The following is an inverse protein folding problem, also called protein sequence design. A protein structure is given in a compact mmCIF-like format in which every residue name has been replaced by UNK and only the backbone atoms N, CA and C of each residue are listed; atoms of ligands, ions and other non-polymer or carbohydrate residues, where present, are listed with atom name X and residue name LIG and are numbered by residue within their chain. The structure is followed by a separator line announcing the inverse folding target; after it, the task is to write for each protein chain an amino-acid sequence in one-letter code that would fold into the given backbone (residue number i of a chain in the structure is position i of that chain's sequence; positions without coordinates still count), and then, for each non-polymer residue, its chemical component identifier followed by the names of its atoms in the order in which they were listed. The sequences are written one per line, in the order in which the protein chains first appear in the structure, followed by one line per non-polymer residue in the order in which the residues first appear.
data_IF_249398604825
#
_entry.id   IF_249398604825
#
_cell.length_a   1.000
_cell.length_b   1.000
_cell.length_c   1.000
_cell.angle_alpha   90.00
_cell.angle_beta   90.00
_cell.angle_gamma   90.00
#
_symmetry.space_group_name_H-M   'P 1'
#
loop_
_entity.id
_entity.type
_entity.pdbx_description
1 polymer ?
#
# COMPACT_ATOMS: atom_id res chain seq x y z
N UNK A 1 -1.23 15.83 17.59
CA UNK A 1 -0.84 14.18 16.86
C UNK A 1 -1.23 13.68 15.25
N UNK A 2 -0.46 13.46 14.50
CA UNK A 2 -1.08 13.38 13.56
C UNK A 2 -1.62 11.63 13.19
N UNK A 3 -2.33 11.00 13.06
CA UNK A 3 -2.53 9.51 12.35
C UNK A 3 -1.76 9.14 11.39
N UNK A 4 -0.91 8.13 11.54
CA UNK A 4 -0.26 7.39 10.86
C UNK A 4 -1.09 7.09 9.10
N UNK A 5 -0.28 7.34 7.92
CA UNK A 5 -1.14 7.24 6.80
C UNK A 5 -0.87 5.97 6.48
N UNK A 6 -1.24 5.41 7.21
CA UNK A 6 -1.07 3.33 7.46
C UNK A 6 -1.99 2.70 6.52
N UNK A 7 -3.55 3.33 6.35
CA UNK A 7 -4.85 2.59 6.06
C UNK A 7 -5.04 2.81 4.71
N UNK A 8 -5.44 1.72 4.18
CA UNK A 8 -6.19 1.46 3.07
C UNK A 8 -7.67 1.14 2.59
N UNK A 9 -8.36 2.00 1.90
CA UNK A 9 -9.83 2.01 2.41
C UNK A 9 -10.19 2.10 0.66
N UNK A 10 -11.11 1.13 0.89
CA UNK A 10 -12.16 1.06 -0.36
C UNK A 10 -13.28 1.42 -0.61
N UNK A 11 -13.99 2.42 -0.87
CA UNK A 11 -15.09 2.75 -0.65
C UNK A 11 -15.90 2.46 -2.40
N UNK A 12 -17.32 2.12 -2.28
CA UNK A 12 -18.42 2.01 -3.57
C UNK A 12 -18.75 3.13 -4.09
N UNK A 13 -18.30 3.57 -5.22
CA UNK A 13 -18.09 5.12 -5.54
C UNK A 13 -19.46 5.64 -6.17
N UNK A 14 -20.77 4.76 -6.56
CA UNK A 14 -21.87 5.03 -6.83
C UNK A 14 -22.46 5.49 -5.57
N UNK A 15 -22.04 4.79 -4.03
CA UNK A 15 -22.69 4.68 -2.63
C UNK A 15 -22.13 5.54 -1.41
N UNK A 16 -20.89 5.44 -1.56
CA UNK A 16 -20.44 6.11 -1.20
C UNK A 16 -19.76 5.36 0.25
N UNK A 17 -20.37 4.01 0.11
CA UNK A 17 -20.17 3.24 1.26
C UNK A 17 -18.92 2.49 1.60
N UNK A 18 -18.37 2.63 2.93
CA UNK A 18 -17.24 1.67 2.85
C UNK A 18 -17.00 0.37 2.66
N UNK A 19 -16.41 -0.28 1.80
CA UNK A 19 -16.44 -1.55 1.83
C UNK A 19 -15.75 -2.44 2.75
N UNK A 20 -14.18 -2.18 2.61
CA UNK A 20 -13.66 -2.63 3.81
C UNK A 20 -12.33 -1.49 3.93
N UNK A 21 -11.55 -1.85 5.01
CA UNK A 21 -10.57 -1.06 5.39
C UNK A 21 -9.66 -1.92 6.06
N UNK A 22 -8.38 -1.73 5.67
CA UNK A 22 -7.04 -2.57 6.34
C UNK A 22 -5.81 -2.08 6.31
N UNK A 23 -5.51 -2.19 7.20
CA UNK A 23 -4.08 -1.65 7.91
C UNK A 23 -3.08 -2.06 7.16
N UNK A 24 -1.78 -1.09 6.46
CA UNK A 24 -0.85 -1.84 5.95
C UNK A 24 0.16 -2.50 6.46
N UNK A 25 0.62 -3.41 5.98
CA UNK A 25 1.49 -3.60 6.86
C UNK A 25 3.01 -3.06 6.75
N UNK A 26 3.75 -2.83 7.68
CA UNK A 26 5.00 -2.39 7.88
C UNK A 26 5.15 -1.21 9.13
N UNK A 27 6.37 -0.20 8.86
CA UNK A 27 6.26 0.60 10.39
C UNK A 27 5.95 2.13 9.86
N UNK A 28 4.90 1.98 8.94
CA UNK A 28 3.99 3.33 8.68
C UNK A 28 4.41 4.81 8.39
N UNK A 29 5.47 4.68 7.47
CA UNK A 29 6.35 5.35 5.88
C UNK A 29 4.77 5.78 5.36
N UNK A 30 4.20 6.73 4.48
CA UNK A 30 3.30 7.13 3.59
C UNK A 30 4.34 7.88 2.52
N UNK A 31 5.34 7.52 2.78
CA UNK A 31 5.84 8.63 1.56
C UNK A 31 5.68 7.43 0.01
N UNK A 32 5.84 8.15 -0.87
CA UNK A 32 5.79 7.31 -2.33
C UNK A 32 4.40 6.02 -2.41
N UNK A 33 3.53 6.45 -1.59
CA UNK A 33 2.45 5.62 -1.76
C UNK A 33 1.54 5.29 -3.29
N UNK A 34 1.81 4.38 -3.53
CA UNK A 34 0.97 4.42 -5.46
C UNK A 34 -0.06 3.24 -5.25
N UNK A 35 -1.23 2.94 -5.31
CA UNK A 35 -2.43 2.39 -5.93
C UNK A 35 -2.97 1.96 -7.11
N UNK A 36 -2.73 0.51 -7.44
CA UNK A 36 -3.27 0.14 -8.67
C UNK A 36 -4.06 -0.84 -8.68
N UNK A 37 -5.53 -1.14 -9.24
CA UNK A 37 -7.03 -1.60 -9.16
C UNK A 37 -6.85 -2.66 -10.03
N UNK A 38 -7.19 -3.77 -10.04
CA UNK A 38 -7.74 -4.83 -11.37
C UNK A 38 -8.85 -5.64 -10.64
N UNK A 39 -9.62 -6.23 -11.51
CA UNK A 39 -10.72 -6.87 -11.27
C UNK A 39 -10.91 -7.75 -10.02
N UNK A 40 -9.66 -8.39 -9.60
CA UNK A 40 -9.23 -9.32 -8.23
C UNK A 40 -8.65 -8.37 -7.55
N UNK A 41 -7.96 -7.41 -7.31
CA UNK A 41 -7.19 -7.03 -6.45
C UNK A 41 -6.63 -5.52 -6.43
N UNK A 42 -6.53 -4.94 -5.48
CA UNK A 42 -5.92 -3.56 -4.91
C UNK A 42 -4.07 -4.24 -4.70
N UNK A 43 -3.48 -3.63 -5.57
CA UNK A 43 -1.98 -3.26 -5.37
C UNK A 43 -1.63 -2.26 -4.35
N UNK A 44 -0.56 -2.41 -3.87
CA UNK A 44 -0.41 -1.60 -3.54
C UNK A 44 1.22 -1.05 -2.89
N UNK A 45 1.96 -0.45 -3.22
CA UNK A 45 3.44 0.12 -3.25
C UNK A 45 3.32 1.40 -2.24
N UNK A 46 4.76 1.31 -1.44
CA UNK A 46 5.37 2.37 -0.91
C UNK A 46 6.97 2.28 -0.76
N UNK A 47 7.69 3.42 -0.31
CA UNK A 47 9.05 2.98 -0.55
C UNK A 47 9.70 1.96 0.54
N UNK A 48 9.30 1.01 1.29
CA UNK A 48 9.41 -0.02 2.11
C UNK A 48 8.51 -1.29 1.71
N UNK A 49 7.68 -1.21 0.44
CA UNK A 49 7.04 -2.64 0.26
C UNK A 49 6.02 -2.60 -0.47
N UNK A 50 4.99 -3.37 -0.49
CA UNK A 50 4.16 -3.74 -1.08
C UNK A 50 3.51 -4.80 -1.13
N UNK A 51 2.05 -4.64 -1.32
CA UNK A 51 1.26 -5.54 -0.88
C UNK A 51 0.09 -5.30 -1.66
N UNK A 52 -0.60 -6.69 -2.14
CA UNK A 52 -1.83 -7.02 -2.92
C UNK A 52 -3.06 -7.34 -1.78
N UNK A 53 -4.33 -6.81 -2.25
CA UNK A 53 -5.55 -7.08 -1.63
C UNK A 53 -6.34 -7.91 -2.23
N UNK A 54 -7.49 -8.67 -1.78
CA UNK A 54 -8.85 -8.89 -2.82
C UNK A 54 -9.57 -8.03 -2.87
N UNK A 55 -10.28 -7.79 -4.06
CA UNK A 55 -10.55 -5.99 -4.05
C UNK A 55 -12.52 -6.59 -3.38
N UNK A 56 -13.20 -7.48 -3.42
CA UNK A 56 -14.21 -7.66 -2.43
C UNK A 56 -14.36 -7.33 -0.92
N UNK A 57 -13.05 -8.29 -0.73
CA UNK A 57 -13.25 -9.13 0.91
C UNK A 57 -12.22 -7.97 1.74
N UNK A 58 -10.98 -6.98 0.83
CA UNK A 58 -9.91 -6.30 1.78
C UNK A 58 -9.20 -7.67 2.03
N UNK A 59 -9.55 -8.73 2.16
CA UNK A 59 -8.00 -9.91 2.71
C UNK A 59 -7.08 -10.12 2.18
N UNK A 60 -6.18 -9.92 2.78
CA UNK A 60 -4.22 -9.61 2.20
C UNK A 60 -4.06 -11.07 0.99
N UNK A 61 -3.51 -10.92 0.09
CA UNK A 61 -3.18 -11.87 -0.85
C UNK A 61 -1.92 -12.47 -0.43
N UNK A 62 -1.17 -11.44 -0.38
CA UNK A 62 0.59 -11.27 -0.16
C UNK A 62 1.20 -10.12 0.43
N UNK A 63 2.27 -10.02 0.93
CA UNK A 63 2.42 -8.70 1.06
C UNK A 63 4.06 -8.96 1.27
N UNK A 64 5.20 -8.05 1.32
CA UNK A 64 7.11 -8.03 0.73
C UNK A 64 7.23 -6.80 1.26
N UNK A 65 7.24 -6.69 2.50
CA UNK A 65 8.04 -5.42 3.30
C UNK A 65 9.56 -5.46 3.57
N UNK A 66 10.73 -6.28 2.56
CA UNK A 66 11.78 -6.31 2.72
C UNK A 66 12.05 -5.91 1.71
N UNK A 67 12.77 -4.57 1.47
CA UNK A 67 13.22 -4.30 0.07
C UNK A 67 14.36 -5.21 -0.48
N UNK A 68 14.55 -5.82 -1.95
CA UNK A 68 15.45 -5.85 -1.95
C UNK A 68 16.85 -4.90 -2.30
N UNK A 69 18.05 -5.59 -2.24
CA UNK A 69 19.43 -4.55 -2.30
C UNK A 69 19.23 -4.30 -4.22
N UNK A 70 18.19 -4.41 -4.90
CA UNK A 70 18.48 -4.43 -6.18
C UNK A 70 17.22 -3.10 -6.40
N UNK A 71 18.20 -2.03 -6.47
CA UNK A 71 18.11 -0.82 -6.15
C UNK A 71 18.48 0.49 -8.08
N UNK A 72 17.73 0.72 -8.54
CA UNK A 72 17.90 1.85 -9.45
C UNK A 72 19.09 2.40 -9.54
N UNK A 73 20.12 2.29 -10.59
CA UNK A 73 21.03 3.13 -10.77
C UNK A 73 21.23 5.08 -10.17
N UNK A 74 21.56 5.41 -9.16
CA UNK A 74 21.07 6.66 -8.59
C UNK A 74 20.58 6.44 -7.45
N UNK A 75 19.42 5.89 -7.27
CA UNK A 75 18.66 5.64 -6.24
C UNK A 75 18.72 5.95 -4.91
N UNK A 76 20.19 5.77 -5.04
CA UNK A 76 20.95 6.24 -3.12
C UNK A 76 20.71 7.82 -3.00
N UNK A 77 19.58 8.05 -2.05
CA UNK A 77 19.48 9.19 -1.42
C UNK A 77 20.94 9.28 -0.94
N UNK A 78 21.74 10.40 -1.03
CA UNK A 78 22.65 10.56 -0.24
C UNK A 78 22.26 11.22 1.14
N UNK A 79 22.18 10.24 2.70
CA UNK A 79 22.11 10.71 4.21
C UNK A 79 22.44 11.72 4.08
N UNK A 80 22.50 12.74 4.15
CA UNK A 80 22.84 14.04 4.70
C UNK A 80 22.87 13.74 5.89
#
# INVERSE_FOLDING_TARGET
MSLPCDRLTVFDVDTGEKKWDVRRPGDGSAMSVNVTMTDGAVLVTWGQGSAAYDMTTGKRLWADTTPSACEAPGSRVARA
#
